data_IF_180817477758
#
_entry.id   IF_180817477758
#
_cell.length_a   1.000
_cell.length_b   1.000
_cell.length_c   1.000
_cell.angle_alpha   90.00
_cell.angle_beta   90.00
_cell.angle_gamma   90.00
#
_symmetry.space_group_name_H-M   'P 1'
#
loop_
_entity.id
_entity.type
_entity.pdbx_description
1 polymer ?
#
# COMPACT_ATOMS: atom_id res chain seq x y z
N UNK A 1 -2.20 13.62 -21.15
CA UNK A 1 -0.93 12.71 -20.57
C UNK A 1 -1.95 11.76 -19.16
N UNK A 2 -1.88 10.67 -19.47
CA UNK A 2 -2.35 9.92 -18.67
C UNK A 2 -1.38 9.87 -17.04
N UNK A 3 -2.05 10.52 -16.11
CA UNK A 3 -2.02 10.41 -14.55
C UNK A 3 -1.55 9.26 -14.08
N UNK A 4 -0.58 7.55 -13.81
CA UNK A 4 -0.26 6.79 -13.82
C UNK A 4 -0.23 7.05 -12.15
N UNK A 5 -0.40 7.95 -11.49
CA UNK A 5 -0.69 7.95 -10.02
C UNK A 5 -1.75 6.98 -9.56
N UNK A 6 -1.13 6.12 -8.34
CA UNK A 6 -2.28 5.19 -7.63
C UNK A 6 -3.56 5.91 -7.18
N UNK A 7 -2.66 7.29 -6.79
CA UNK A 7 -4.05 8.12 -5.73
C UNK A 7 -4.85 8.85 -6.90
N UNK A 8 -4.45 9.05 -8.35
CA UNK A 8 -5.70 9.80 -9.01
C UNK A 8 -7.14 9.57 -8.92
N UNK A 9 -7.51 10.31 -9.43
CA UNK A 9 -9.20 10.33 -9.32
C UNK A 9 -9.65 10.48 -11.03
N UNK A 10 -8.90 10.80 -11.91
CA UNK A 10 -9.16 10.33 -13.36
C UNK A 10 -9.54 12.07 -13.24
N UNK A 11 -10.08 13.14 -12.60
CA UNK A 11 -10.62 14.31 -12.84
C UNK A 11 -9.27 15.61 -12.31
N UNK A 12 -8.21 15.39 -12.46
CA UNK A 12 -7.03 16.20 -11.84
C UNK A 12 -7.28 16.12 -10.11
N UNK A 13 -7.75 15.67 -9.57
CA UNK A 13 -7.85 15.19 -8.14
C UNK A 13 -7.04 14.13 -7.60
N UNK A 14 -6.61 14.12 -6.23
CA UNK A 14 -6.20 13.09 -5.33
C UNK A 14 -7.78 12.20 -4.67
N UNK A 15 -7.50 10.45 -4.74
CA UNK A 15 -8.08 10.37 -3.56
C UNK A 15 -7.34 10.05 -2.07
N UNK A 16 -6.09 10.00 -2.48
CA UNK A 16 -5.56 9.62 -1.02
C UNK A 16 -5.45 11.06 -0.15
N UNK A 17 -4.58 12.01 -0.99
CA UNK A 17 -4.38 13.47 -0.41
C UNK A 17 -5.90 14.49 -0.41
N UNK A 18 -5.76 15.07 0.75
CA UNK A 18 -7.02 16.68 0.68
C UNK A 18 -6.21 17.64 -0.10
N UNK A 19 -5.79 17.53 -1.18
CA UNK A 19 -4.77 18.97 -2.43
C UNK A 19 -6.31 19.24 -3.38
N UNK A 20 -6.19 20.40 -3.19
CA UNK A 20 -6.95 21.12 -4.61
C UNK A 20 -7.02 20.73 -5.83
N UNK A 21 -5.68 20.28 -6.72
CA UNK A 21 -5.40 19.96 -7.53
C UNK A 21 -4.32 18.61 -7.48
N UNK A 22 -4.33 17.34 -7.71
CA UNK A 22 -3.44 16.95 -8.71
C UNK A 22 -1.99 17.76 -8.88
N UNK A 23 -0.69 17.66 -8.19
CA UNK A 23 0.09 17.99 -7.93
C UNK A 23 1.15 17.18 -8.98
N UNK A 24 0.85 15.98 -9.76
CA UNK A 24 1.52 15.01 -10.70
C UNK A 24 3.10 14.92 -9.56
N UNK A 25 3.56 15.15 -10.70
CA UNK A 25 5.48 14.95 -10.63
C UNK A 25 6.20 15.69 -9.45
N UNK A 26 5.32 16.62 -9.13
CA UNK A 26 6.37 17.24 -8.03
C UNK A 26 5.27 17.52 -6.55
N UNK A 27 3.96 16.13 -6.68
CA UNK A 27 3.82 15.35 -5.52
C UNK A 27 4.72 14.55 -4.72
N UNK A 28 5.18 14.29 -3.20
CA UNK A 28 6.06 14.45 -2.91
C UNK A 28 5.91 12.64 -2.55
N UNK A 29 4.27 12.03 -2.99
CA UNK A 29 3.74 11.04 -2.21
C UNK A 29 3.32 10.47 -3.72
N UNK A 30 3.83 10.72 -5.04
CA UNK A 30 3.74 10.25 -6.48
C UNK A 30 4.16 8.86 -6.14
N UNK A 31 3.22 7.97 -6.79
CA UNK A 31 3.96 6.50 -7.08
C UNK A 31 3.07 5.95 -8.58
N UNK A 32 3.30 5.52 -9.22
CA UNK A 32 2.67 4.15 -9.84
C UNK A 32 2.00 3.14 -9.43
N UNK A 33 0.58 2.69 -9.76
CA UNK A 33 -0.29 1.59 -9.19
C UNK A 33 0.81 -0.06 -9.01
N UNK A 34 2.00 -0.02 -9.77
CA UNK A 34 2.78 -1.16 -10.26
C UNK A 34 3.70 -0.97 -8.89
N UNK A 35 4.76 0.26 -8.79
CA UNK A 35 5.34 0.79 -7.41
C UNK A 35 4.91 0.11 -6.09
N UNK A 36 3.40 0.75 -5.59
CA UNK A 36 2.53 0.44 -4.72
C UNK A 36 2.56 -1.20 -4.68
N UNK A 37 1.75 -1.55 -5.64
CA UNK A 37 1.71 -3.38 -5.66
C UNK A 37 3.04 -3.87 -4.86
N UNK A 38 4.20 -3.39 -6.02
CA UNK A 38 5.86 -3.94 -5.53
C UNK A 38 6.11 -3.61 -3.51
N UNK A 39 6.10 -2.18 -3.75
CA UNK A 39 6.16 -2.17 -2.15
C UNK A 39 5.10 -2.58 -1.35
N UNK A 40 3.84 -2.82 -1.43
CA UNK A 40 2.93 -3.73 -0.36
C UNK A 40 3.53 -4.93 -0.58
N UNK A 41 3.48 -5.76 -1.37
CA UNK A 41 4.41 -7.17 -1.82
C UNK A 41 5.43 -7.31 -0.24
N UNK A 42 6.53 -6.58 -0.29
CA UNK A 42 7.88 -6.27 0.40
C UNK A 42 7.17 -6.19 1.81
N UNK A 43 6.48 -5.17 2.12
CA UNK A 43 5.68 -5.23 3.47
C UNK A 43 5.31 -6.33 3.97
N UNK A 44 4.67 -7.16 3.13
CA UNK A 44 3.82 -8.28 3.49
C UNK A 44 4.66 -9.19 3.57
N UNK A 45 6.13 -9.36 3.30
CA UNK A 45 6.80 -10.07 3.03
C UNK A 45 7.64 -10.32 4.64
N UNK A 46 7.75 -8.76 5.23
CA UNK A 46 8.64 -8.74 6.35
C UNK A 46 7.47 -9.33 7.41
N UNK A 47 6.17 -8.60 7.17
CA UNK A 47 4.97 -8.93 8.41
C UNK A 47 4.73 -10.82 8.50
N UNK A 48 5.02 -11.48 6.95
CA UNK A 48 4.61 -12.62 7.18
C UNK A 48 5.75 -13.47 7.90
N UNK A 49 7.05 -12.39 7.93
CA UNK A 49 8.66 -13.26 8.75
C UNK A 49 8.54 -12.70 10.25
N UNK A 50 7.84 -12.06 10.71
CA UNK A 50 7.29 -11.64 12.30
C UNK A 50 7.11 -13.18 12.99
N UNK A 51 7.25 -13.53 14.50
CA UNK A 51 6.23 -14.24 15.21
C UNK A 51 5.27 -14.02 14.86
N UNK A 52 4.16 -15.26 15.26
CA UNK A 52 3.04 -15.54 15.01
C UNK A 52 2.39 -14.92 15.90
N UNK A 53 2.75 -14.25 17.36
CA UNK A 53 1.82 -13.69 18.48
C UNK A 53 1.83 -12.24 17.81
N UNK A 54 3.05 -11.39 17.19
CA UNK A 54 3.14 -10.42 16.43
C UNK A 54 2.54 -10.03 15.55
N UNK A 55 2.10 -11.08 14.27
CA UNK A 55 1.54 -10.98 13.49
C UNK A 55 -0.16 -11.29 13.78
N UNK A 56 -0.56 -11.58 14.85
CA UNK A 56 -1.83 -11.35 15.83
C UNK A 56 -1.80 -10.28 16.21
N UNK A 57 -1.51 -10.01 16.64
CA UNK A 57 -1.18 -8.34 17.28
C UNK A 57 -1.32 -7.44 15.88
N UNK A 58 -1.06 -7.20 15.51
CA UNK A 58 -0.93 -6.47 14.01
C UNK A 58 -2.27 -6.38 12.87
N UNK A 59 -2.45 -7.93 12.89
CA UNK A 59 -3.75 -8.15 12.77
C UNK A 59 -5.09 -7.78 13.14
N UNK A 60 -4.96 -7.56 14.37
CA UNK A 60 -6.09 -7.46 15.07
C UNK A 60 -6.21 -5.36 15.00
N UNK A 61 -5.14 -5.08 15.45
CA UNK A 61 -5.14 -3.58 15.48
C UNK A 61 -5.48 -2.41 14.55
N UNK A 62 -4.84 -3.56 12.98
CA UNK A 62 -4.99 -2.87 11.75
C UNK A 62 -5.30 -3.34 11.15
N UNK A 63 -5.79 -4.43 10.89
CA UNK A 63 -6.51 -5.37 9.82
C UNK A 63 -7.83 -6.01 9.95
N UNK A 64 -8.42 -5.33 11.35
CA UNK A 64 -9.78 -6.02 11.59
C UNK A 64 -9.59 -7.65 11.69
N UNK A 65 -8.44 -8.42 12.26
CA UNK A 65 -8.26 -9.54 12.63
C UNK A 65 -8.12 -10.44 11.18
N UNK A 66 -7.77 -9.58 10.52
CA UNK A 66 -7.13 -10.39 8.93
C UNK A 66 -5.52 -10.63 8.50
N UNK A 67 -5.06 -11.20 8.39
CA UNK A 67 -3.82 -11.46 8.08
C UNK A 67 -3.43 -11.45 6.28
N UNK A 68 -3.96 -10.04 5.73
CA UNK A 68 -3.27 -10.12 4.16
C UNK A 68 -2.00 -10.54 3.42
N UNK A 69 -1.33 -10.72 4.36
CA UNK A 69 0.56 -11.21 4.38
C UNK A 69 0.36 -12.88 4.24
N UNK A 70 -0.64 -13.87 4.91
CA UNK A 70 -0.62 -14.84 5.19
C UNK A 70 -0.53 -15.58 4.27
N UNK A 71 -1.06 -15.15 2.51
CA UNK A 71 -1.21 -15.62 1.47
C UNK A 71 0.60 -15.36 0.87
N UNK A 72 1.20 -14.62 1.34
CA UNK A 72 2.72 -14.47 1.01
C UNK A 72 3.41 -15.43 1.77
N UNK A 73 2.95 -16.64 1.39
CA UNK A 73 3.81 -17.71 2.07
C UNK A 73 5.29 -17.78 1.16
N UNK A 74 6.25 -17.23 1.90
CA UNK A 74 7.55 -17.45 1.39
C UNK A 74 7.67 -19.35 1.86
N UNK A 75 8.16 -19.80 0.33
CA UNK A 75 8.55 -20.86 0.51
C UNK A 75 9.79 -20.72 0.85
N UNK A 76 10.56 -21.18 1.88
CA UNK A 76 11.81 -21.35 2.09
C UNK A 76 12.02 -22.46 1.51
#
# INVERSE_FOLDING_TARGET
MYDNCFGSNGRNGCNILTVHKCQQDKCSFYKSTQELEEDRKKAYLLLAALPPDMQRYISDKYYNGKMPWAKSKCSV
#
